data_IF_748844409793
#
_entry.id   IF_748844409793
#
_cell.length_a   1.000
_cell.length_b   1.000
_cell.length_c   1.000
_cell.angle_alpha   90.00
_cell.angle_beta   90.00
_cell.angle_gamma   90.00
#
_symmetry.space_group_name_H-M   'P 1'
#
loop_
_entity.id
_entity.type
_entity.pdbx_description
1 polymer ?
#
# COMPACT_ATOMS: atom_id res chain seq x y z
N UNK A 1 -11.25 -9.52 -12.22
CA UNK A 1 -9.46 -9.51 -11.59
C UNK A 1 -8.58 -8.83 -11.38
N UNK A 2 -8.45 -8.51 -10.87
CA UNK A 2 -7.98 -6.90 -10.40
C UNK A 2 -5.92 -7.12 -10.75
N UNK A 3 -5.63 -6.81 -11.75
CA UNK A 3 -4.23 -6.63 -12.24
C UNK A 3 -2.96 -5.75 -11.11
N UNK A 4 -1.79 -6.46 -10.70
CA UNK A 4 -0.76 -5.88 -10.03
C UNK A 4 0.05 -5.19 -10.95
N UNK A 5 0.21 -3.61 -10.90
CA UNK A 5 1.41 -3.20 -11.76
C UNK A 5 2.16 -2.93 -10.85
N UNK A 6 3.60 -3.06 -11.00
CA UNK A 6 4.96 -3.25 -10.07
C UNK A 6 6.02 -2.02 -11.22
N UNK A 7 6.22 -0.87 -10.47
CA UNK A 7 7.08 -0.29 -10.89
C UNK A 7 7.90 -0.32 -11.27
N UNK A 8 8.65 -0.08 -12.70
CA UNK A 8 10.21 -0.74 -13.15
C UNK A 8 11.22 -0.27 -11.26
N UNK A 9 10.75 0.87 -11.49
CA UNK A 9 12.34 1.56 -10.10
C UNK A 9 12.22 1.20 -9.28
N UNK A 10 10.98 0.35 -8.62
CA UNK A 10 10.92 -0.44 -7.33
C UNK A 10 11.67 -1.46 -7.22
N UNK A 11 10.98 -2.57 -8.76
CA UNK A 11 11.80 -3.74 -9.05
C UNK A 11 13.17 -3.64 -8.96
N UNK A 12 13.87 -2.95 -9.55
CA UNK A 12 15.42 -2.47 -9.76
C UNK A 12 16.24 -2.62 -8.42
N UNK A 13 15.24 -1.62 -7.05
CA UNK A 13 16.25 -1.02 -6.32
C UNK A 13 15.77 -1.82 -5.43
N UNK A 14 14.51 -2.70 -5.05
CA UNK A 14 14.85 -4.11 -4.27
C UNK A 14 15.58 -4.90 -4.83
N UNK A 15 15.62 -5.40 -6.10
CA UNK A 15 17.04 -6.17 -6.51
C UNK A 15 18.11 -5.97 -6.09
N UNK A 16 18.36 -4.83 -6.14
CA UNK A 16 20.01 -3.97 -6.19
C UNK A 16 20.27 -4.07 -4.55
N UNK A 17 18.93 -3.91 -3.94
CA UNK A 17 19.20 -4.38 -2.45
C UNK A 17 19.65 -5.48 -1.59
N UNK A 18 18.76 -6.56 -2.06
CA UNK A 18 18.45 -8.05 -1.76
C UNK A 18 20.04 -8.54 -2.64
N UNK A 19 20.68 -7.98 -3.49
CA UNK A 19 21.94 -8.96 -3.86
C UNK A 19 23.21 -8.27 -3.28
N UNK A 20 23.07 -6.68 -2.96
CA UNK A 20 24.36 -6.11 -1.53
C UNK A 20 24.01 -6.80 -0.40
N UNK A 21 22.85 -6.85 -0.02
CA UNK A 21 22.80 -7.69 1.19
C UNK A 21 23.00 -9.22 1.75
N UNK A 22 22.63 -9.87 0.17
CA UNK A 22 23.86 -10.90 0.09
C UNK A 22 25.23 -11.30 0.09
N UNK A 23 25.98 -10.21 -0.79
CA UNK A 23 27.08 -10.06 -0.99
C UNK A 23 27.93 -10.09 0.45
N UNK A 24 27.78 -8.68 1.45
CA UNK A 24 27.82 -8.76 2.47
C UNK A 24 27.67 -9.86 3.54
N UNK A 25 26.60 -10.62 3.36
CA UNK A 25 26.70 -11.90 3.94
C UNK A 25 27.61 -12.97 3.44
N UNK A 26 28.11 -12.87 2.64
CA UNK A 26 29.13 -13.87 1.33
C UNK A 26 28.21 -14.76 0.94
N UNK A 27 27.06 -15.13 0.86
CA UNK A 27 26.06 -16.02 -0.33
C UNK A 27 26.22 -15.72 -1.37
N UNK A 28 27.46 -17.10 -1.71
CA UNK A 28 27.57 -17.06 -3.45
C UNK A 28 26.19 -17.65 -4.49
N UNK A 29 25.16 -17.85 -3.60
CA UNK A 29 24.14 -18.15 -4.31
C UNK A 29 23.29 -16.98 -5.13
N UNK A 30 23.93 -15.46 -4.54
CA UNK A 30 23.52 -14.51 -4.97
C UNK A 30 24.19 -13.96 -6.03
N UNK A 31 25.40 -14.34 -5.80
CA UNK A 31 26.31 -13.92 -6.66
C UNK A 31 26.33 -13.95 -8.12
N UNK A 32 25.44 -15.12 -8.29
CA UNK A 32 25.22 -15.94 -10.12
C UNK A 32 24.26 -14.38 -10.47
N UNK A 33 23.62 -13.75 -9.83
CA UNK A 33 22.89 -12.45 -10.55
C UNK A 33 23.37 -11.59 -11.18
N UNK A 34 24.46 -11.42 -10.07
CA UNK A 34 25.75 -10.47 -10.61
C UNK A 34 26.14 -10.66 -12.02
N UNK A 35 27.01 -11.83 -12.08
CA UNK A 35 27.75 -12.44 -12.79
C UNK A 35 26.55 -12.60 -14.40
N UNK A 36 25.70 -12.26 -14.30
CA UNK A 36 24.42 -11.79 -15.54
C UNK A 36 24.23 -10.22 -15.68
N UNK A 37 24.89 -9.46 -15.02
CA UNK A 37 24.46 -8.18 -15.25
C UNK A 37 25.98 -7.85 -15.81
N UNK A 38 27.19 -8.42 -15.71
CA UNK A 38 28.03 -7.88 -16.60
C UNK A 38 27.91 -7.67 -18.25
N UNK A 39 27.25 -8.69 -18.56
CA UNK A 39 27.64 -9.01 -20.04
C UNK A 39 26.26 -7.55 -20.49
N UNK A 40 25.82 -6.80 -19.85
CA UNK A 40 24.69 -5.58 -19.92
C UNK A 40 25.24 -5.03 -20.48
N UNK A 41 26.63 -4.49 -19.60
CA UNK A 41 27.18 -3.28 -19.78
C UNK A 41 27.91 -3.05 -21.62
N UNK A 42 28.45 -4.20 -21.80
CA UNK A 42 28.74 -4.49 -23.60
C UNK A 42 27.84 -4.13 -24.30
N UNK A 43 26.55 -4.18 -24.04
CA UNK A 43 25.59 -3.41 -25.14
C UNK A 43 25.95 -2.08 -25.48
N UNK A 44 25.91 -1.90 -26.63
CA UNK A 44 26.50 -0.52 -27.15
C UNK A 44 25.33 0.67 -27.31
N UNK A 45 24.04 0.15 -27.22
CA UNK A 45 22.65 1.25 -27.41
C UNK A 45 22.02 1.19 -26.22
N UNK A 46 21.88 2.08 -25.74
CA UNK A 46 22.16 2.93 -24.55
C UNK A 46 20.16 2.20 -24.47
N UNK A 47 19.17 2.08 -25.13
CA UNK A 47 18.02 1.67 -25.14
C UNK A 47 18.33 0.61 -24.74
N UNK A 48 19.03 -0.45 -25.79
CA UNK A 48 18.85 -1.52 -25.49
C UNK A 48 19.35 -2.30 -24.27
N UNK A 49 20.32 -1.44 -24.07
CA UNK A 49 21.03 -1.89 -22.28
C UNK A 49 19.92 -1.78 -21.60
N UNK A 50 19.23 -0.49 -21.51
CA UNK A 50 18.11 -0.19 -20.73
C UNK A 50 16.93 -1.03 -20.30
N UNK A 51 16.76 -1.79 -21.41
CA UNK A 51 15.56 -2.52 -21.62
C UNK A 51 15.93 -4.01 -21.17
N UNK A 52 17.51 -4.26 -21.29
CA UNK A 52 17.61 -5.69 -21.28
C UNK A 52 18.15 -5.84 -19.35
N UNK A 53 18.54 -4.78 -19.05
CA UNK A 53 18.34 -4.26 -17.19
C UNK A 53 17.63 -4.57 -16.76
N UNK A 54 16.32 -4.13 -16.93
CA UNK A 54 15.09 -4.19 -16.96
C UNK A 54 14.48 -5.22 -16.81
N UNK A 55 14.77 -6.05 -18.19
CA UNK A 55 14.16 -7.50 -18.48
C UNK A 55 14.82 -8.24 -17.12
N UNK A 56 15.84 -8.41 -17.12
CA UNK A 56 17.10 -8.92 -15.72
C UNK A 56 16.29 -8.54 -14.28
N UNK A 57 15.95 -7.52 -14.00
CA UNK A 57 15.79 -7.21 -12.45
C UNK A 57 14.12 -7.81 -12.70
N UNK A 58 13.37 -7.62 -13.59
CA UNK A 58 12.38 -8.34 -13.19
C UNK A 58 12.20 -9.89 -13.20
N UNK A 59 13.38 -10.11 -14.14
CA UNK A 59 13.43 -12.12 -13.50
C UNK A 59 13.63 -12.59 -12.70
N UNK A 60 14.79 -11.91 -12.35
CA UNK A 60 15.33 -11.82 -10.64
C UNK A 60 13.99 -11.64 -9.68
N UNK A 61 13.19 -10.60 -9.78
CA UNK A 61 12.41 -9.89 -8.53
C UNK A 61 11.31 -11.21 -8.44
N UNK A 62 10.70 -12.15 -9.73
CA UNK A 62 10.20 -12.85 -9.96
C UNK A 62 10.39 -14.30 -9.40
N UNK A 63 12.12 -14.96 -9.55
CA UNK A 63 12.45 -15.92 -9.39
C UNK A 63 12.78 -16.08 -7.90
N UNK A 64 13.25 -14.37 -6.99
CA UNK A 64 13.28 -14.50 -5.60
C UNK A 64 11.79 -14.14 -5.13
N UNK A 65 10.27 -14.47 -5.49
CA UNK A 65 9.29 -14.60 -5.42
C UNK A 65 8.78 -13.17 -4.48
N UNK A 66 9.40 -12.00 -5.10
CA UNK A 66 9.58 -11.08 -4.19
C UNK A 66 8.06 -10.23 -4.58
N UNK A 67 6.92 -10.63 -5.59
CA UNK A 67 5.68 -10.42 -5.88
C UNK A 67 4.79 -11.25 -5.02
N UNK A 68 5.03 -12.52 -4.44
CA UNK A 68 4.00 -12.92 -4.08
C UNK A 68 3.50 -12.71 -2.27
N UNK A 69 3.84 -11.36 -1.67
CA UNK A 69 3.42 -11.08 -0.66
C UNK A 69 2.49 -9.79 -0.96
N UNK A 70 2.50 -9.75 -2.37
CA UNK A 70 1.63 -8.50 -2.81
C UNK A 70 0.12 -9.13 -3.17
N UNK A 71 0.24 -10.70 -3.96
CA UNK A 71 -0.54 -11.43 -4.13
C UNK A 71 -1.54 -11.62 -2.93
N UNK A 72 -0.45 -12.37 -2.76
CA UNK A 72 -1.60 -13.05 -1.18
C UNK A 72 -2.51 -12.12 -0.44
N UNK A 73 -1.90 -11.11 -0.14
CA UNK A 73 -2.41 -10.13 0.86
C UNK A 73 -4.09 -9.38 -0.16
N UNK A 74 -3.26 -9.10 -1.30
CA UNK A 74 -4.59 -8.73 -2.13
C UNK A 74 -5.66 -10.07 -2.24
N UNK A 75 -4.83 -11.41 -2.42
CA UNK A 75 -6.17 -12.44 -2.21
C UNK A 75 -7.02 -12.53 -0.67
N UNK A 76 -6.32 -11.88 0.41
CA UNK A 76 -7.36 -11.92 1.47
C UNK A 76 -7.85 -10.39 1.25
N UNK A 77 -8.13 -9.50 0.50
CA UNK A 77 -9.05 -8.60 0.64
C UNK A 77 -10.06 -8.86 -0.43
N UNK A 78 -11.35 -9.44 -0.18
CA UNK A 78 -12.37 -9.60 -1.02
C UNK A 78 -13.21 -8.71 -2.00
N UNK A 79 -13.38 -7.46 -1.23
CA UNK A 79 -13.49 -6.13 -2.10
C UNK A 79 -12.57 -5.58 -2.66
N UNK A 80 -11.24 -5.39 -2.24
CA UNK A 80 -10.54 -4.77 -3.04
C UNK A 80 -10.35 -5.93 -4.32
N UNK A 81 -10.34 -7.39 -4.20
CA UNK A 81 -9.77 -8.26 -5.34
C UNK A 81 -10.87 -8.67 -6.62
N UNK A 82 -12.24 -8.10 -6.37
CA UNK A 82 -13.51 -7.95 -7.19
C UNK A 82 -13.59 -6.54 -7.59
N UNK A 83 -13.38 -5.31 -6.46
CA UNK A 83 -13.58 -4.34 -7.57
C UNK A 83 -12.47 -3.36 -8.35
N UNK A 84 -11.56 -4.02 -7.81
CA UNK A 84 -10.14 -3.18 -8.14
C UNK A 84 -10.28 -3.72 -9.41
N UNK A 85 -10.00 -2.53 -10.29
CA UNK A 85 -9.45 -2.60 -11.89
C UNK A 85 -7.88 -3.11 -11.46
N UNK A 86 -7.23 -1.89 -10.83
CA UNK A 86 -5.85 -2.00 -11.23
C UNK A 86 -5.07 -1.62 -9.44
N UNK A 87 -4.32 -2.39 -8.95
CA UNK A 87 -3.23 -2.17 -8.39
C UNK A 87 -2.00 -1.80 -8.51
N UNK A 88 -1.66 -0.46 -8.47
CA UNK A 88 0.02 -0.29 -9.09
C UNK A 88 0.95 -0.05 -7.85
N UNK A 89 1.70 -0.42 -7.62
CA UNK A 89 3.30 -0.94 -6.70
C UNK A 89 4.00 0.00 -6.99
N UNK A 90 4.10 1.59 -6.44
CA UNK A 90 5.46 2.15 -7.04
C UNK A 90 6.03 2.69 -5.53
N UNK A 91 7.37 2.96 -5.92
CA UNK A 91 8.21 3.08 -4.91
C UNK A 91 8.18 4.39 -4.01
N UNK A 92 8.17 4.13 -3.17
CA UNK A 92 7.95 5.17 -2.17
C UNK A 92 10.14 5.76 -1.52
N UNK A 93 10.09 6.58 -1.58
CA UNK A 93 11.60 7.20 -0.87
C UNK A 93 11.98 7.39 0.51
N UNK A 94 10.54 7.78 1.04
CA UNK A 94 10.72 7.52 2.41
C UNK A 94 9.42 6.98 3.42
N UNK A 95 9.71 6.29 4.59
CA UNK A 95 8.64 5.79 5.10
C UNK A 95 7.14 6.32 5.51
N UNK A 96 7.40 8.01 5.06
CA UNK A 96 6.02 8.83 5.59
C UNK A 96 5.06 8.95 4.20
N UNK A 97 5.89 8.21 2.85
CA UNK A 97 5.43 8.31 1.63
C UNK A 97 4.94 7.01 1.34
N UNK A 98 5.01 5.77 2.17
CA UNK A 98 4.65 4.69 2.06
C UNK A 98 3.15 4.59 2.85
N UNK A 99 2.24 3.62 1.86
CA UNK A 99 0.63 3.46 2.18
C UNK A 99 -0.24 3.51 0.88
N UNK A 100 -1.24 2.85 1.08
CA UNK A 100 -2.25 2.56 -0.01
C UNK A 100 -3.12 3.80 -0.27
N UNK A 101 -3.33 4.59 -1.52
CA UNK A 101 -4.17 5.35 -1.33
C UNK A 101 -5.47 4.93 -2.66
N UNK A 102 -6.65 5.43 -2.43
CA UNK A 102 -7.50 5.01 -3.45
C UNK A 102 -8.37 6.36 -4.65
N UNK A 103 -7.86 5.57 -5.73
CA UNK A 103 -8.47 6.71 -6.30
C UNK A 103 -9.54 6.19 -7.50
N UNK A 104 -10.76 7.15 -7.03
CA UNK A 104 -11.98 6.57 -7.64
C UNK A 104 -11.84 7.85 -9.06
N UNK A 105 -12.48 7.52 -9.85
CA UNK A 105 -12.49 8.56 -11.30
C UNK A 105 -14.55 9.36 -10.85
N UNK A 106 -14.78 9.56 -9.84
CA UNK A 106 -15.74 10.46 -9.33
C UNK A 106 -16.15 11.77 -10.37
N UNK A 107 -14.77 12.37 -10.78
CA UNK A 107 -14.99 13.61 -11.63
C UNK A 107 -15.53 13.97 -12.44
N UNK A 108 -15.79 12.96 -13.66
CA UNK A 108 -15.63 13.08 -14.70
C UNK A 108 -17.30 11.95 -15.04
N UNK A 109 -18.60 13.16 -15.66
CA UNK A 109 -19.45 12.34 -16.31
C UNK A 109 -19.63 11.31 -17.29
N UNK A 110 -17.90 10.59 -17.44
CA UNK A 110 -18.14 9.59 -18.09
C UNK A 110 -18.48 8.36 -17.31
N UNK A 111 -19.23 7.42 -17.61
CA UNK A 111 -19.62 5.95 -17.05
C UNK A 111 -18.55 5.32 -16.77
N UNK A 112 -18.23 4.32 -15.66
CA UNK A 112 -16.82 3.43 -15.87
C UNK A 112 -15.48 3.71 -15.84
N UNK A 113 -14.97 5.09 -15.35
CA UNK A 113 -13.73 4.97 -15.12
C UNK A 113 -13.09 3.81 -13.91
N UNK A 114 -12.13 2.89 -14.50
CA UNK A 114 -11.72 2.06 -13.61
C UNK A 114 -11.29 2.45 -12.47
N UNK A 115 -11.68 1.53 -11.27
CA UNK A 115 -10.77 1.77 -9.67
C UNK A 115 -9.65 1.28 -9.85
N UNK A 116 -8.49 2.34 -9.23
CA UNK A 116 -7.68 2.43 -9.07
C UNK A 116 -6.85 2.30 -7.89
N UNK A 117 -6.44 1.33 -7.06
CA UNK A 117 -5.29 1.80 -6.06
C UNK A 117 -4.39 2.18 -6.18
N UNK A 118 -3.08 2.95 -5.29
CA UNK A 118 -1.45 2.87 -5.51
C UNK A 118 -1.31 2.70 -4.16
N UNK A 119 -0.22 1.54 -4.26
CA UNK A 119 0.73 1.16 -2.86
C UNK A 119 1.93 1.98 -3.26
N UNK A 120 1.99 2.61 -2.35
CA UNK A 120 3.81 3.21 -2.31
C UNK A 120 4.53 2.16 -1.46
N UNK A 121 6.07 1.49 -1.59
CA UNK A 121 6.52 0.72 -0.86
C UNK A 121 8.01 1.42 -0.97
N UNK A 122 8.71 1.25 0.33
CA UNK A 122 10.40 1.25 0.66
C UNK A 122 10.72 -0.42 -0.73
N UNK A 123 11.70 -0.23 -1.25
CA UNK A 123 12.34 -1.02 -1.34
C UNK A 123 13.01 -2.00 -0.57
N UNK A 124 13.65 -1.23 0.72
CA UNK A 124 14.15 -2.02 1.80
C UNK A 124 13.22 -2.87 1.98
N UNK A 125 11.84 -3.08 2.21
CA UNK A 125 10.67 -3.67 2.63
C UNK A 125 10.92 -5.04 2.05
N UNK A 126 11.28 -5.41 0.99
CA UNK A 126 11.59 -6.50 0.02
C UNK A 126 12.97 -7.92 0.79
N UNK A 127 13.43 -7.22 1.54
CA UNK A 127 14.29 -7.69 2.75
C UNK A 127 13.99 -8.64 3.93
N UNK A 128 12.89 -8.37 4.35
CA UNK A 128 11.73 -9.41 5.09
C UNK A 128 10.46 -9.33 4.25
N UNK A 129 10.31 -10.52 3.65
CA UNK A 129 8.89 -10.62 3.25
C UNK A 129 7.18 -10.91 3.91
N UNK A 130 7.63 -11.33 5.15
CA UNK A 130 6.95 -11.67 6.36
C UNK A 130 6.28 -10.05 6.34
N UNK A 131 7.27 -9.48 7.05
CA UNK A 131 7.02 -8.24 7.57
C UNK A 131 6.45 -7.58 6.14
N UNK A 132 7.16 -7.30 5.10
CA UNK A 132 5.99 -6.59 3.81
C UNK A 132 4.93 -7.38 3.49
N UNK A 133 4.69 -8.76 3.63
CA UNK A 133 3.24 -9.03 4.01
C UNK A 133 1.99 -8.39 4.79
N UNK A 134 2.74 -8.74 5.45
CA UNK A 134 1.88 -8.20 7.17
C UNK A 134 1.78 -6.01 7.00
N UNK A 135 2.97 -5.51 6.50
CA UNK A 135 2.10 -4.50 5.90
C UNK A 135 1.35 -4.04 4.54
N UNK A 136 2.03 -4.57 4.03
CA UNK A 136 0.46 -4.61 2.12
C UNK A 136 -0.75 -5.25 2.31
N UNK A 137 -0.87 -6.35 3.58
CA UNK A 137 -1.65 -6.69 3.83
C UNK A 137 -3.31 -5.84 4.45
N UNK A 138 -2.40 -4.56 5.71
CA UNK A 138 -2.88 -3.54 6.59
C UNK A 138 -3.35 -2.65 5.81
N UNK A 139 -2.10 -2.31 4.72
CA UNK A 139 -2.65 -1.30 4.06
C UNK A 139 -4.06 -1.42 2.82
N UNK A 140 -4.01 -2.53 2.34
CA UNK A 140 -5.20 -3.26 1.51
C UNK A 140 -6.19 -3.53 2.27
N UNK A 141 -6.40 -3.86 3.55
CA UNK A 141 -7.48 -3.66 4.19
C UNK A 141 -8.22 -1.99 4.49
N UNK A 142 -7.46 -1.28 4.46
CA UNK A 142 -8.06 0.17 4.52
C UNK A 142 -8.82 0.52 2.97
N UNK A 143 -8.33 -0.25 1.92
CA UNK A 143 -8.40 0.25 0.79
C UNK A 143 -9.80 -0.89 0.39
N UNK A 144 -10.00 -2.21 0.96
CA UNK A 144 -11.07 -3.05 1.37
C UNK A 144 -12.21 -2.52 2.00
N UNK A 145 -12.04 -1.94 3.28
CA UNK A 145 -13.27 -1.06 3.79
C UNK A 145 -13.41 -0.17 2.84
N UNK A 146 -12.65 0.80 2.22
CA UNK A 146 -13.25 1.91 1.34
C UNK A 146 -14.17 1.41 -0.15
N UNK A 147 -13.87 -0.28 -0.16
CA UNK A 147 -14.74 -0.92 -1.21
C UNK A 147 -16.22 -1.27 -0.88
N UNK A 148 -15.73 -1.88 0.00
CA UNK A 148 -16.78 -2.68 0.98
C UNK A 148 -18.57 -1.53 0.98
N UNK A 149 -19.21 -1.77 0.44
CA UNK A 149 -20.52 -1.26 0.45
C UNK A 149 -21.03 -0.96 1.75
N UNK A 150 -21.02 -2.17 2.56
CA UNK A 150 -21.66 -2.11 4.06
C UNK A 150 -20.83 -1.40 5.02
N UNK A 151 -19.31 -0.86 4.80
CA UNK A 151 -18.92 0.31 5.46
C UNK A 151 -18.95 1.66 4.91
N UNK A 152 -19.41 1.95 3.70
CA UNK A 152 -20.11 3.38 3.47
C UNK A 152 -18.93 4.39 3.56
N UNK A 153 -17.91 4.38 2.98
CA UNK A 153 -17.01 5.34 3.18
C UNK A 153 -17.76 6.33 2.52
N UNK A 154 -17.56 7.68 2.99
CA UNK A 154 -17.26 8.83 2.13
C UNK A 154 -16.33 9.78 2.63
N UNK A 155 -15.33 10.29 1.90
CA UNK A 155 -14.15 11.00 2.23
C UNK A 155 -14.47 12.16 2.48
N UNK A 156 -15.99 12.85 1.97
CA UNK A 156 -16.28 13.85 2.30
C UNK A 156 -16.81 14.41 4.02
N UNK A 157 -17.37 12.85 5.06
CA UNK A 157 -18.11 12.72 5.91
C UNK A 157 -17.92 13.90 6.75
N UNK A 158 -16.32 14.23 6.86
CA UNK A 158 -15.91 14.92 7.99
C UNK A 158 -15.90 16.73 7.65
N UNK A 159 -15.24 16.82 5.73
CA UNK A 159 -15.46 17.90 5.68
C UNK A 159 -16.57 18.84 5.65
N UNK A 160 -17.02 18.02 5.77
CA UNK A 160 -19.20 18.53 5.16
C UNK A 160 -19.59 19.13 6.90
N UNK A 161 -18.49 18.86 7.64
CA UNK A 161 -19.21 19.28 9.44
C UNK A 161 -18.80 20.67 9.11
N UNK A 162 -19.59 21.30 10.53
CA UNK A 162 -19.57 22.63 10.81
C UNK A 162 -18.79 22.95 11.79
N UNK A 163 -17.63 22.48 11.60
CA UNK A 163 -16.14 22.73 12.55
C UNK A 163 -15.11 23.56 12.42
N UNK A 164 -14.79 24.45 13.43
CA UNK A 164 -13.55 24.62 12.67
C UNK A 164 -12.28 24.13 12.14
N UNK A 165 -11.10 24.65 11.65
CA UNK A 165 -10.22 23.61 11.20
C UNK A 165 -9.68 23.10 12.13
N UNK A 166 -9.13 23.90 13.31
CA UNK A 166 -8.55 22.85 14.12
C UNK A 166 -9.34 21.81 14.69
N UNK A 167 -10.52 21.94 15.40
CA UNK A 167 -11.61 20.56 15.80
C UNK A 167 -11.71 19.84 14.76
N UNK A 168 -11.77 19.96 13.41
CA UNK A 168 -11.56 19.04 12.11
C UNK A 168 -10.33 18.62 11.99
N UNK A 169 -9.44 18.70 12.14
CA UNK A 169 -8.04 17.88 12.29
C UNK A 169 -8.56 16.84 13.48
N UNK A 170 -8.42 17.57 14.78
CA UNK A 170 -8.54 16.22 16.13
C UNK A 170 -10.00 15.28 15.48
N UNK A 171 -10.76 15.38 14.90
CA UNK A 171 -11.84 14.81 14.38
C UNK A 171 -10.90 13.71 13.15
N UNK A 172 -10.40 14.44 12.72
CA UNK A 172 -9.96 13.68 11.06
C UNK A 172 -8.71 12.54 12.06
N UNK A 173 -8.16 12.87 12.88
CA UNK A 173 -7.13 11.75 13.63
C UNK A 173 -7.60 11.07 14.47
N UNK A 174 -8.82 11.47 15.03
CA UNK A 174 -9.36 10.58 15.70
C UNK A 174 -10.50 9.32 15.21
N UNK A 175 -11.16 9.84 13.84
CA UNK A 175 -11.77 8.79 13.12
C UNK A 175 -10.73 8.10 12.98
N UNK A 176 -9.56 8.20 11.97
CA UNK A 176 -8.26 7.61 11.84
C UNK A 176 -7.69 7.16 12.58
N UNK A 177 -7.58 6.92 13.83
CA UNK A 177 -7.07 6.15 15.02
C UNK A 177 -8.03 4.50 15.05
N UNK A 178 -9.61 5.09 14.92
CA UNK A 178 -10.75 3.99 15.26
C UNK A 178 -10.66 3.25 14.25
N UNK A 179 -10.52 3.72 12.69
CA UNK A 179 -10.59 3.28 11.84
C UNK A 179 -8.96 1.99 11.89
N UNK A 180 -7.87 2.53 12.19
CA UNK A 180 -6.74 1.56 12.22
C UNK A 180 -7.14 0.68 13.43
N UNK A 181 -7.61 0.83 14.09
CA UNK A 181 -7.87 -0.49 15.61
C UNK A 181 -8.87 -0.94 14.74
N UNK A 182 -10.17 -0.86 13.85
CA UNK A 182 -10.71 -1.65 13.00
C UNK A 182 -9.47 -2.67 12.08
N UNK A 183 -8.99 -1.94 11.26
CA UNK A 183 -7.83 -2.74 10.48
C UNK A 183 -7.43 -3.25 11.02
N UNK A 184 -6.66 -3.35 12.42
CA UNK A 184 -5.74 -4.12 13.27
C UNK A 184 -6.42 -5.30 13.57
N UNK A 185 -7.78 -5.50 13.92
CA UNK A 185 -8.96 -6.26 14.30
C UNK A 185 -9.21 -6.97 13.19
N UNK A 186 -9.18 -6.87 12.06
CA UNK A 186 -9.59 -7.71 10.79
C UNK A 186 -8.45 -8.02 10.47
N UNK A 187 -7.09 -7.28 10.79
CA UNK A 187 -5.70 -8.35 10.49
C UNK A 187 -5.67 -9.33 11.34
N UNK A 188 -6.17 -9.68 12.63
CA UNK A 188 -5.88 -10.50 13.25
C UNK A 188 -7.82 -11.73 13.48
N UNK A 189 -8.24 -11.41 11.95
CA UNK A 189 -9.41 -12.62 11.60
C UNK A 189 -10.59 -12.23 12.81
N UNK A 190 -10.82 -10.81 13.30
CA UNK A 190 -11.47 -10.38 14.23
C UNK A 190 -12.83 -10.08 13.43
N UNK A 191 -13.99 -10.35 13.60
CA UNK A 191 -15.04 -9.39 12.56
C UNK A 191 -15.30 -8.26 13.43
N UNK A 192 -15.30 -7.40 12.57
CA UNK A 192 -15.97 -5.98 12.28
C UNK A 192 -17.25 -5.55 11.82
N UNK A 193 -17.91 -4.48 12.24
CA UNK A 193 -19.08 -4.14 11.98
C UNK A 193 -18.83 -2.57 12.18
N UNK A 194 -19.84 -1.97 11.46
CA UNK A 194 -20.18 -0.82 11.55
C UNK A 194 -19.56 0.09 10.17
N UNK A 195 -20.01 1.17 10.16
CA UNK A 195 -19.73 2.32 9.10
C UNK A 195 -18.80 3.37 9.41
N UNK A 196 -18.38 4.19 8.10
CA UNK A 196 -17.11 5.15 8.48
C UNK A 196 -18.00 6.13 9.30
N UNK A 197 -19.36 5.96 9.05
CA UNK A 197 -20.23 7.49 9.66
C UNK A 197 -20.18 7.14 11.05
N UNK A 198 -20.18 5.84 11.39
CA UNK A 198 -20.23 5.64 12.79
C UNK A 198 -18.68 6.21 13.61
N UNK A 199 -17.50 5.63 13.17
CA UNK A 199 -16.03 6.12 13.23
C UNK A 199 -16.25 7.91 13.36
N UNK A 200 -16.76 8.18 12.48
CA UNK A 200 -16.90 9.71 12.98
C UNK A 200 -17.76 10.26 13.36
N UNK A 201 -18.98 9.61 13.97
CA UNK A 201 -19.61 9.87 15.23
C UNK A 201 -18.89 10.11 16.46
N UNK A 202 -17.86 8.70 16.32
CA UNK A 202 -17.59 8.27 17.57
C UNK A 202 -16.39 9.40 17.65
N UNK A 203 -15.70 9.68 17.01
CA UNK A 203 -14.27 11.08 16.67
C UNK A 203 -15.51 11.95 17.15
N UNK A 204 -16.23 12.62 17.03
CA UNK A 204 -17.20 14.09 17.11
C UNK A 204 -17.28 14.09 18.90
N UNK A 205 -18.08 12.78 19.48
CA UNK A 205 -18.41 12.39 20.34
C UNK A 205 -18.01 12.58 21.76
N UNK A 206 -16.22 12.06 21.07
CA UNK A 206 -15.29 11.99 22.02
C UNK A 206 -14.08 13.27 22.33
N UNK A 207 -14.88 14.33 21.76
CA UNK A 207 -14.58 15.78 21.99
C UNK A 207 -14.83 16.53 23.00
N UNK A 208 -16.43 15.85 23.81
CA UNK A 208 -16.95 16.27 24.75
C UNK A 208 -16.45 15.55 26.18
N UNK A 209 -15.91 15.02 26.12
CA UNK A 209 -15.48 13.67 26.99
C UNK A 209 -13.96 14.11 27.51
N UNK A 210 -13.20 15.41 26.85
CA UNK A 210 -11.87 15.54 26.79
C UNK A 210 -11.93 16.84 28.10
N UNK A 211 -12.66 17.42 27.61
CA UNK A 211 -13.20 18.98 28.31
C UNK A 211 -13.72 18.80 29.42
N UNK A 212 -14.23 17.53 30.08
CA UNK A 212 -14.66 17.04 31.55
C UNK A 212 -13.16 16.80 32.39
N UNK A 213 -12.01 16.84 32.09
CA UNK A 213 -10.96 16.13 32.55
C UNK A 213 -9.93 17.03 32.62
N UNK A 214 -10.08 18.09 32.51
CA UNK A 214 -9.34 19.53 32.59
C UNK A 214 -9.74 20.70 33.46
N UNK A 215 -10.86 20.53 34.09
CA UNK A 215 -11.19 21.36 35.13
C UNK A 215 -11.30 20.00 36.22
N UNK A 216 -10.48 20.08 37.41
CA UNK A 216 -10.27 19.16 39.00
C UNK A 216 -9.16 19.47 39.77
#
# INVERSE_FOLDING_TARGET
MTRIEIAPELVEEAVFLLQRDAERRGDLRATRWLEQREPLYELRDPREREAAFLAHALLAFRTLHLDEPLSVALDACPAARERLDVLAVRRARRTKEEGAELYSSATSARAASPTRAVLALKPDRFADLERLHEHVRRELLFIDDMLEPSFEYDPCAIDGLDLDPGTRDVVRDRASRAWRRRVEARARGERTSGTFAELVRGAVASLGTVGATLES
#
